data_IF_567426622891
#
_entry.id   IF_567426622891
#
_cell.length_a   1.000
_cell.length_b   1.000
_cell.length_c   1.000
_cell.angle_alpha   90.00
_cell.angle_beta   90.00
_cell.angle_gamma   90.00
#
_symmetry.space_group_name_H-M   'P 1'
#
loop_
_entity.id
_entity.type
_entity.pdbx_description
1 polymer ?
#
# COMPACT_ATOMS: atom_id res chain seq x y z
N UNK A 1 -78.04 43.71 89.53
CA UNK A 1 -79.28 43.03 90.41
C UNK A 1 -79.26 42.20 89.13
N UNK A 2 -78.82 40.35 89.53
CA UNK A 2 -78.81 39.57 88.47
C UNK A 2 -79.77 39.03 88.15
N UNK A 3 -80.35 38.16 87.14
CA UNK A 3 -79.86 36.59 87.34
C UNK A 3 -79.71 36.07 85.99
N UNK A 4 -78.77 34.64 86.05
CA UNK A 4 -79.59 33.56 85.03
C UNK A 4 -79.05 33.14 84.22
N UNK A 5 -78.13 32.35 83.75
CA UNK A 5 -77.86 31.30 82.36
C UNK A 5 -79.02 30.12 83.45
N UNK A 6 -78.78 28.99 82.74
CA UNK A 6 -77.89 28.16 82.84
C UNK A 6 -78.45 27.15 80.82
N UNK A 7 -77.49 26.85 79.92
CA UNK A 7 -76.87 25.23 79.61
C UNK A 7 -77.79 24.18 78.83
N UNK A 8 -77.41 23.74 77.74
CA UNK A 8 -77.03 22.17 77.32
C UNK A 8 -75.93 22.56 76.32
N UNK A 9 -74.76 21.87 76.65
CA UNK A 9 -74.35 20.51 76.09
C UNK A 9 -74.57 19.97 75.03
N UNK A 10 -73.06 19.02 74.06
CA UNK A 10 -72.21 18.77 74.60
C UNK A 10 -71.27 18.48 73.10
N UNK A 11 -69.83 18.28 73.17
CA UNK A 11 -68.75 17.42 72.22
C UNK A 11 -67.63 18.49 71.93
N UNK A 12 -66.44 18.02 72.50
CA UNK A 12 -65.37 17.19 72.14
C UNK A 12 -64.89 17.52 71.36
N UNK A 13 -63.69 17.04 70.64
CA UNK A 13 -62.07 17.25 71.29
C UNK A 13 -61.33 18.06 70.64
N UNK A 14 -60.44 18.67 70.85
CA UNK A 14 -59.17 18.23 71.92
C UNK A 14 -58.34 17.84 70.79
N UNK A 15 -57.29 18.13 70.55
CA UNK A 15 -55.93 18.62 71.79
C UNK A 15 -54.94 19.87 71.05
N UNK A 16 -54.77 20.34 71.64
CA UNK A 16 -53.42 21.71 71.38
C UNK A 16 -52.00 20.96 71.50
N UNK A 17 -51.15 21.22 70.69
CA UNK A 17 -49.91 21.46 71.08
C UNK A 17 -48.62 22.81 69.99
N UNK A 18 -48.49 23.48 71.06
CA UNK A 18 -47.15 24.42 70.22
C UNK A 18 -46.19 24.55 70.94
N UNK A 19 -44.92 23.84 70.58
CA UNK A 19 -44.05 24.71 71.23
C UNK A 19 -42.35 24.55 70.34
N UNK A 20 -41.72 25.21 70.33
CA UNK A 20 -40.23 25.67 69.74
C UNK A 20 -39.56 24.30 69.85
N UNK A 21 -38.24 23.94 68.95
CA UNK A 21 -37.23 24.69 68.42
C UNK A 21 -35.87 23.65 67.51
N UNK A 22 -35.39 24.45 66.87
CA UNK A 22 -34.06 24.00 66.38
C UNK A 22 -33.93 23.45 65.11
N UNK A 23 -33.18 23.93 63.87
CA UNK A 23 -32.50 23.23 63.47
C UNK A 23 -32.98 21.82 62.38
N UNK A 24 -33.36 22.51 61.30
CA UNK A 24 -33.36 21.23 59.71
C UNK A 24 -33.28 22.31 58.64
N UNK A 25 -32.38 23.21 58.28
CA UNK A 25 -32.36 23.68 57.43
C UNK A 25 -31.49 22.54 56.04
N UNK A 26 -32.78 21.85 55.69
CA UNK A 26 -32.37 20.62 54.73
C UNK A 26 -31.19 21.43 53.52
N UNK A 27 -29.86 21.36 53.64
CA UNK A 27 -29.40 21.59 52.96
C UNK A 27 -29.64 20.58 51.50
N UNK A 28 -29.81 21.74 50.35
CA UNK A 28 -28.95 21.87 49.43
C UNK A 28 -28.69 20.62 48.64
N UNK A 29 -29.50 20.35 47.70
CA UNK A 29 -28.54 19.73 46.39
C UNK A 29 -28.57 18.11 46.32
N UNK A 30 -30.08 17.22 45.98
CA UNK A 30 -28.95 16.67 44.79
C UNK A 30 -28.77 16.79 43.83
N UNK A 31 -27.26 17.33 43.72
CA UNK A 31 -26.94 17.32 42.38
C UNK A 31 -26.40 15.93 42.23
N UNK A 32 -27.45 14.97 41.70
CA UNK A 32 -27.24 13.93 41.14
C UNK A 32 -26.29 14.41 39.81
N UNK A 33 -25.12 14.55 39.85
CA UNK A 33 -24.46 14.83 38.73
C UNK A 33 -24.20 13.28 38.15
N UNK A 34 -25.39 12.85 37.24
CA UNK A 34 -24.88 11.65 36.18
C UNK A 34 -23.93 12.60 35.38
N UNK A 35 -23.03 11.73 36.19
CA UNK A 35 -21.24 11.86 35.46
C UNK A 35 -21.37 10.93 34.21
N UNK A 36 -21.80 11.05 32.99
CA UNK A 36 -21.57 10.38 31.57
C UNK A 36 -20.74 9.50 31.99
N UNK A 37 -20.66 8.16 31.90
CA UNK A 37 -20.08 7.33 31.99
C UNK A 37 -18.54 6.98 31.24
N UNK A 38 -17.13 7.09 31.43
CA UNK A 38 -16.06 7.04 30.98
C UNK A 38 -15.89 6.19 29.47
N UNK A 39 -16.00 6.66 28.68
CA UNK A 39 -16.11 5.98 27.11
C UNK A 39 -14.70 6.65 26.20
N UNK A 40 -15.13 5.85 24.85
CA UNK A 40 -13.90 6.87 24.30
C UNK A 40 -14.75 7.27 23.01
N UNK A 41 -14.42 8.61 22.83
CA UNK A 41 -14.65 9.52 21.74
C UNK A 41 -14.45 9.51 19.96
N UNK A 42 -13.57 8.79 20.17
CA UNK A 42 -12.36 9.11 18.77
C UNK A 42 -13.43 8.87 17.76
N UNK A 43 -13.28 10.08 16.76
CA UNK A 43 -13.88 9.82 15.46
C UNK A 43 -14.24 8.26 14.60
N UNK A 44 -15.78 8.34 14.11
CA UNK A 44 -16.30 6.61 13.48
C UNK A 44 -15.31 6.64 12.64
N UNK A 45 -14.55 7.26 11.84
CA UNK A 45 -13.35 6.75 10.95
C UNK A 45 -12.33 5.69 11.54
N UNK A 46 -11.99 5.84 12.86
CA UNK A 46 -10.97 5.46 13.88
C UNK A 46 -9.91 6.22 13.78
N UNK A 47 -9.13 5.43 14.17
CA UNK A 47 -7.52 6.26 14.35
C UNK A 47 -7.06 6.26 12.54
N UNK A 48 -6.04 7.44 12.52
CA UNK A 48 -5.53 7.29 10.73
C UNK A 48 -4.43 6.46 10.64
N UNK A 49 -4.77 5.83 8.80
CA UNK A 49 -3.54 4.53 8.47
C UNK A 49 -2.37 5.34 8.72
N UNK A 50 -1.76 4.34 8.68
CA UNK A 50 0.06 4.14 9.40
C UNK A 50 0.69 3.80 7.59
N UNK A 51 1.91 4.39 7.89
CA UNK A 51 2.93 3.92 6.60
C UNK A 51 4.40 3.99 7.01
N UNK A 52 4.89 2.80 7.10
CA UNK A 52 6.41 2.14 7.21
C UNK A 52 7.00 3.56 7.14
N UNK A 53 7.84 4.01 7.84
CA UNK A 53 8.81 4.83 7.93
C UNK A 53 8.14 6.39 7.77
N UNK A 54 6.72 6.60 8.08
CA UNK A 54 6.09 8.54 8.26
C UNK A 54 6.26 8.50 9.65
N UNK A 55 6.20 10.04 9.75
CA UNK A 55 5.68 9.90 11.52
C UNK A 55 4.32 10.19 11.69
N UNK A 56 4.12 9.47 12.66
CA UNK A 56 2.61 9.26 13.13
C UNK A 56 2.50 10.38 14.25
N UNK A 57 1.88 10.90 14.27
CA UNK A 57 0.85 11.26 15.72
C UNK A 57 -0.89 11.04 15.97
N UNK A 58 -1.44 10.30 16.76
CA UNK A 58 -2.82 10.51 16.80
C UNK A 58 -3.23 10.81 18.63
N UNK A 59 -4.13 11.47 18.80
CA UNK A 59 -4.09 11.64 19.99
C UNK A 59 -5.60 10.94 20.48
N UNK A 60 -5.68 10.28 21.47
CA UNK A 60 -6.54 9.15 21.97
C UNK A 60 -7.92 9.62 22.49
N UNK A 61 -9.40 9.97 22.48
CA UNK A 61 -10.01 10.90 22.89
C UNK A 61 -11.14 10.52 23.77
N UNK A 62 -10.41 10.25 25.46
CA UNK A 62 -11.63 10.05 26.86
C UNK A 62 -12.62 10.91 26.51
N UNK A 63 -13.52 10.47 27.06
CA UNK A 63 -14.88 11.58 27.35
C UNK A 63 -15.55 11.07 28.26
N UNK A 64 -16.39 11.43 29.19
CA UNK A 64 -17.37 11.37 30.70
C UNK A 64 -16.23 10.73 31.16
N UNK A 65 -16.59 10.86 32.75
CA UNK A 65 -15.99 10.32 33.45
C UNK A 65 -15.18 11.77 34.44
N UNK A 66 -14.27 11.23 35.17
CA UNK A 66 -13.67 12.47 35.75
C UNK A 66 -12.22 12.94 35.74
N UNK A 67 -11.87 13.95 34.68
CA UNK A 67 -10.48 14.44 34.31
C UNK A 67 -9.59 14.94 35.58
N UNK A 68 -8.29 14.07 35.72
CA UNK A 68 -7.66 14.06 34.36
C UNK A 68 -7.94 12.40 34.36
N UNK A 69 -7.30 12.18 33.05
CA UNK A 69 -7.59 10.96 32.28
C UNK A 69 -6.29 10.57 32.41
N UNK A 70 -5.71 9.13 32.73
CA UNK A 70 -4.51 8.38 32.74
C UNK A 70 -4.74 6.87 31.36
N UNK A 71 -3.90 6.48 30.78
CA UNK A 71 -3.94 5.75 29.53
C UNK A 71 -2.73 4.58 29.66
N UNK A 72 -2.75 3.30 29.52
CA UNK A 72 -2.42 2.53 29.61
C UNK A 72 -1.93 1.71 28.34
N UNK A 73 -1.12 1.00 28.12
CA UNK A 73 -1.15 -0.60 26.97
C UNK A 73 -1.87 -1.34 28.22
N UNK A 74 -2.78 -2.14 27.69
CA UNK A 74 -3.04 -3.18 28.49
C UNK A 74 -3.47 -4.94 27.96
N UNK A 75 -2.84 -4.63 26.61
CA UNK A 75 -2.57 -5.55 26.07
C UNK A 75 -2.46 -5.86 24.16
N UNK A 76 -1.87 -6.88 23.85
CA UNK A 76 -1.40 -6.80 22.07
C UNK A 76 -0.29 -6.03 22.22
N UNK A 77 0.05 -5.48 20.76
CA UNK A 77 1.54 -4.87 20.56
C UNK A 77 1.25 -3.87 19.59
N UNK A 78 2.25 -2.54 19.68
CA UNK A 78 1.81 -1.69 18.99
C UNK A 78 3.08 -2.08 18.20
N UNK A 79 2.84 -1.33 16.97
CA UNK A 79 3.79 -1.08 15.47
C UNK A 79 5.23 -0.90 16.16
N UNK A 80 6.15 -1.57 15.83
CA UNK A 80 7.30 -1.01 16.11
C UNK A 80 7.95 -0.10 15.62
N UNK A 81 8.35 0.69 16.50
CA UNK A 81 8.70 2.67 16.57
C UNK A 81 7.48 3.22 17.01
N UNK A 82 6.43 2.52 17.77
CA UNK A 82 5.35 3.45 17.83
C UNK A 82 5.43 3.41 19.49
N UNK A 83 5.09 4.37 19.89
CA UNK A 83 4.96 4.40 21.58
C UNK A 83 3.80 5.27 21.86
N UNK A 84 3.07 4.95 22.96
CA UNK A 84 1.81 5.60 23.59
C UNK A 84 2.39 6.31 25.13
N UNK A 85 1.76 7.65 24.99
CA UNK A 85 2.87 8.52 25.74
C UNK A 85 1.64 9.36 26.19
N UNK A 86 0.89 9.06 27.73
CA UNK A 86 -0.43 9.67 28.51
C UNK A 86 -1.51 8.75 27.31
N UNK A 87 -2.33 9.81 26.54
CA UNK A 87 -3.16 10.03 25.26
C UNK A 87 -2.80 9.68 24.02
N UNK A 88 -1.21 10.07 24.09
CA UNK A 88 -1.20 10.10 22.59
C UNK A 88 -0.03 9.01 22.01
N UNK A 89 -0.65 8.36 20.99
CA UNK A 89 0.35 7.44 20.09
C UNK A 89 1.12 8.18 19.13
N UNK A 90 1.86 7.90 19.43
CA UNK A 90 3.35 8.55 17.95
C UNK A 90 4.84 7.95 17.80
N UNK A 91 5.06 8.34 16.98
CA UNK A 91 6.46 8.24 16.51
C UNK A 91 6.42 7.31 15.09
N UNK A 92 7.16 6.57 14.88
CA UNK A 92 7.32 6.08 13.13
C UNK A 92 7.46 4.52 13.04
N UNK A 93 6.57 4.26 12.85
CA UNK A 93 6.69 2.75 12.29
C UNK A 93 7.68 1.85 11.65
N UNK A 94 8.24 1.00 11.96
CA UNK A 94 8.99 0.61 11.04
C UNK A 94 8.89 -0.75 9.88
N UNK A 95 7.94 -1.53 10.50
CA UNK A 95 7.30 -2.63 9.81
C UNK A 95 6.29 -2.77 9.35
N UNK A 96 6.15 -3.05 8.24
CA UNK A 96 4.35 -3.63 7.72
C UNK A 96 3.56 -4.76 8.47
N UNK A 97 2.35 -4.43 8.48
CA UNK A 97 1.67 -5.45 9.14
C UNK A 97 0.52 -5.03 9.76
N UNK A 98 -0.65 -6.11 10.28
CA UNK A 98 -1.69 -5.65 11.28
C UNK A 98 -1.07 -6.02 12.50
N UNK A 99 -1.19 -4.75 13.60
CA UNK A 99 -1.13 -4.80 14.92
C UNK A 99 -2.46 -4.36 15.76
N UNK A 100 -3.01 -5.45 16.60
CA UNK A 100 -4.17 -5.68 17.29
C UNK A 100 -3.50 -5.22 18.79
N UNK A 101 -4.33 -3.93 19.79
CA UNK A 101 -3.70 -3.42 21.24
C UNK A 101 -5.17 -3.36 21.43
N UNK A 102 -4.72 -3.33 23.11
CA UNK A 102 -6.07 -2.71 23.67
C UNK A 102 -5.27 -1.74 24.79
N UNK A 103 -6.11 -1.13 24.66
CA UNK A 103 -5.74 0.96 25.71
C UNK A 103 -6.84 0.90 26.51
N UNK A 104 -6.41 0.61 28.19
CA UNK A 104 -7.00 0.94 29.30
C UNK A 104 -6.84 2.63 29.44
N UNK A 105 -7.96 3.77 29.31
CA UNK A 105 -7.92 4.73 30.00
C UNK A 105 -8.69 4.41 31.68
N UNK A 106 -7.99 5.02 32.64
CA UNK A 106 -8.13 5.58 33.80
C UNK A 106 -8.22 6.99 34.40
N UNK A 107 -9.24 7.13 34.97
CA UNK A 107 -10.21 8.50 35.36
C UNK A 107 -9.82 8.88 36.63
N UNK A 108 -9.96 9.75 37.08
CA UNK A 108 -9.35 10.55 38.70
C UNK A 108 -10.18 9.73 39.67
N UNK A 109 -11.40 9.34 39.53
CA UNK A 109 -12.37 8.41 40.22
C UNK A 109 -11.75 7.01 40.49
N UNK A 110 -10.69 6.86 39.76
CA UNK A 110 -10.30 4.96 39.37
C UNK A 110 -11.32 4.52 38.57
N UNK A 111 -12.34 5.21 37.83
CA UNK A 111 -13.15 4.26 36.59
C UNK A 111 -12.10 3.75 35.50
N UNK A 112 -12.27 2.72 34.92
CA UNK A 112 -11.40 2.04 33.73
C UNK A 112 -12.44 2.10 32.70
N UNK A 113 -11.98 1.82 31.45
CA UNK A 113 -12.76 1.91 30.28
C UNK A 113 -11.59 1.17 29.13
N UNK A 114 -11.62 0.19 28.36
CA UNK A 114 -10.43 -0.79 27.75
C UNK A 114 -11.42 -0.26 26.43
N UNK A 115 -10.44 -0.24 25.21
CA UNK A 115 -11.04 -0.11 23.84
C UNK A 115 -9.57 -1.51 22.79
N UNK A 116 -10.14 -1.86 22.65
CA UNK A 116 -9.17 -2.36 21.11
C UNK A 116 -8.80 -1.85 20.23
N UNK A 117 -7.46 -1.49 19.51
CA UNK A 117 -7.52 -0.88 18.42
C UNK A 117 -6.84 -2.00 17.30
N UNK A 118 -7.37 -1.90 16.61
CA UNK A 118 -6.63 -2.76 15.08
C UNK A 118 -5.97 -1.68 13.99
N UNK A 119 -4.46 -1.59 13.88
CA UNK A 119 -3.89 -0.91 13.19
C UNK A 119 -2.99 -1.31 11.77
N UNK A 120 -3.16 -1.02 10.94
CA UNK A 120 -2.48 -1.55 9.62
C UNK A 120 -1.70 -0.55 9.36
N UNK A 121 -0.48 -0.84 9.24
CA UNK A 121 1.27 -0.22 8.77
C UNK A 121 0.75 -0.99 7.62
N UNK A 122 1.12 -0.10 6.75
CA UNK A 122 1.42 -0.26 5.09
C UNK A 122 2.67 -0.06 4.62
N UNK A 123 2.81 -0.68 2.91
CA UNK A 123 3.85 0.39 2.71
C UNK A 123 3.59 1.68 2.29
N UNK A 124 4.46 2.72 2.34
CA UNK A 124 4.17 4.21 1.63
C UNK A 124 3.48 3.77 0.29
N UNK A 125 2.37 4.52 -0.47
CA UNK A 125 1.58 4.46 -1.30
C UNK A 125 3.07 5.58 -1.92
N UNK A 126 3.22 5.34 -3.87
CA UNK A 126 3.53 6.15 -4.65
C UNK A 126 2.88 7.14 -4.41
N UNK A 127 4.04 8.31 -4.23
CA UNK A 127 3.50 9.60 -4.14
C UNK A 127 3.25 10.13 -5.94
N UNK A 128 1.54 10.70 -5.61
CA UNK A 128 1.32 11.17 -7.14
C UNK A 128 0.34 12.21 -6.98
N UNK A 129 0.53 12.92 -8.40
CA UNK A 129 0.30 14.17 -8.69
C UNK A 129 -0.96 14.07 -10.02
N UNK A 130 -2.14 14.66 -9.68
CA UNK A 130 -3.33 14.04 -10.69
C UNK A 130 -4.35 15.11 -10.34
N UNK A 131 -4.71 15.90 -11.95
CA UNK A 131 -6.04 16.47 -12.09
C UNK A 131 -7.28 15.65 -11.52
N UNK A 132 -8.25 15.92 -10.75
CA UNK A 132 -9.36 15.58 -10.76
C UNK A 132 -10.28 15.87 -11.99
N UNK A 133 -10.15 15.05 -12.82
CA UNK A 133 -11.11 14.99 -14.65
C UNK A 133 -12.53 14.90 -14.19
N UNK A 134 -13.57 15.86 -14.60
CA UNK A 134 -15.26 15.54 -14.78
C UNK A 134 -15.20 14.40 -15.71
N UNK A 135 -16.33 14.04 -15.18
CA UNK A 135 -17.41 12.84 -15.81
C UNK A 135 -17.58 13.37 -17.50
N UNK A 136 -17.52 12.18 -18.54
CA UNK A 136 -18.21 12.91 -19.51
C UNK A 136 -17.30 14.20 -20.55
N UNK A 137 -17.79 14.58 -21.40
CA UNK A 137 -17.67 15.73 -22.51
C UNK A 137 -17.63 17.56 -21.56
N UNK A 138 -16.31 17.68 -21.37
CA UNK A 138 -16.80 19.41 -20.74
C UNK A 138 -16.58 20.34 -22.22
N UNK A 139 -17.84 21.70 -21.72
CA UNK A 139 -18.28 22.73 -22.85
C UNK A 139 -17.83 24.01 -21.92
N UNK A 140 -17.32 24.70 -22.51
CA UNK A 140 -16.71 25.91 -21.82
C UNK A 140 -15.96 26.23 -20.85
N UNK A 141 -16.31 27.00 -19.82
CA UNK A 141 -14.87 27.24 -18.78
C UNK A 141 -15.06 26.53 -17.77
N UNK A 142 -14.14 25.30 -17.71
CA UNK A 142 -14.00 24.25 -16.25
C UNK A 142 -12.69 24.59 -15.85
N UNK A 143 -13.12 24.19 -14.24
CA UNK A 143 -12.31 23.90 -13.36
C UNK A 143 -11.82 23.06 -12.79
N UNK A 144 -10.03 22.69 -12.90
CA UNK A 144 -9.98 21.06 -12.78
C UNK A 144 -9.16 21.48 -11.40
N UNK A 145 -9.00 20.85 -10.19
CA UNK A 145 -8.17 21.09 -9.38
C UNK A 145 -7.29 19.62 -9.34
N UNK A 146 -6.31 20.12 -8.99
CA UNK A 146 -5.13 19.07 -8.94
C UNK A 146 -4.69 18.71 -7.65
N UNK A 147 -4.32 17.37 -7.29
CA UNK A 147 -4.46 16.40 -5.86
C UNK A 147 -3.56 16.14 -5.92
N UNK A 148 -2.62 16.28 -4.40
CA UNK A 148 -1.31 15.61 -4.33
C UNK A 148 -2.02 14.24 -3.33
N UNK A 149 -1.27 12.98 -3.33
CA UNK A 149 -1.30 12.28 -2.58
C UNK A 149 0.08 11.45 -2.29
N UNK A 150 0.26 11.24 -0.82
CA UNK A 150 1.57 10.75 -0.06
C UNK A 150 2.62 11.57 -0.15
N UNK A 151 2.85 13.10 0.20
CA UNK A 151 3.57 13.78 -0.45
C UNK A 151 4.98 13.48 0.32
N UNK A 152 5.17 13.23 1.64
CA UNK A 152 6.58 13.21 2.69
C UNK A 152 6.89 14.49 2.55
N UNK A 153 8.26 14.40 1.52
CA UNK A 153 9.06 16.07 2.15
C UNK A 153 8.87 16.94 0.91
N UNK A 154 8.03 16.59 -0.09
CA UNK A 154 7.82 17.35 -1.09
C UNK A 154 7.67 19.05 -0.81
N UNK A 155 8.77 19.91 -1.56
CA UNK A 155 8.71 21.42 -1.87
C UNK A 155 8.64 21.90 -2.66
N UNK A 156 8.23 21.01 -3.99
CA UNK A 156 8.14 21.23 -5.28
C UNK A 156 7.69 20.21 -6.09
N UNK A 157 6.78 20.43 -7.01
CA UNK A 157 6.49 19.11 -8.27
C UNK A 157 5.90 19.97 -9.19
N UNK A 158 6.70 19.28 -10.36
CA UNK A 158 6.19 19.84 -11.34
C UNK A 158 4.72 18.86 -12.70
N UNK A 159 4.01 19.31 -13.06
CA UNK A 159 2.72 18.90 -13.67
C UNK A 159 3.03 18.81 -15.24
N UNK A 160 2.83 17.96 -15.71
CA UNK A 160 3.09 17.86 -17.28
C UNK A 160 2.01 17.32 -18.35
N UNK A 161 1.22 18.13 -19.14
CA UNK A 161 -0.21 17.90 -19.43
C UNK A 161 -0.41 17.90 -20.80
N UNK A 162 -0.50 16.83 -21.47
CA UNK A 162 -1.05 17.05 -22.85
C UNK A 162 -2.31 17.37 -23.23
N UNK A 163 -2.98 18.48 -23.26
CA UNK A 163 -4.30 18.92 -23.28
C UNK A 163 -4.70 18.37 -24.93
N UNK A 164 -6.24 18.02 -25.08
CA UNK A 164 -6.86 18.31 -26.37
C UNK A 164 -6.79 19.66 -26.64
N UNK A 165 -6.68 19.47 -28.82
CA UNK A 165 -7.06 20.74 -29.15
C UNK A 165 -8.45 21.06 -29.08
N UNK A 166 -8.36 22.58 -29.06
CA UNK A 166 -9.46 23.40 -28.64
C UNK A 166 -9.77 24.16 -26.97
N UNK A 167 -8.52 23.08 -25.92
CA UNK A 167 -8.31 23.84 -24.90
C UNK A 167 -7.35 24.18 -24.27
N UNK A 168 -7.92 25.53 -23.79
CA UNK A 168 -6.47 26.56 -23.70
C UNK A 168 -6.25 26.83 -22.43
N UNK A 169 -5.59 27.08 -20.80
CA UNK A 169 -5.79 27.39 -19.79
C UNK A 169 -5.64 29.02 -20.07
N UNK A 170 -6.74 29.43 -19.28
CA UNK A 170 -7.03 31.16 -18.61
C UNK A 170 -6.26 31.27 -17.31
N UNK A 171 -5.92 30.33 -16.50
CA UNK A 171 -5.12 30.62 -15.24
C UNK A 171 -5.01 29.26 -14.77
N UNK A 172 -3.96 29.64 -13.50
CA UNK A 172 -3.96 28.30 -12.59
C UNK A 172 -3.64 29.57 -11.44
N UNK A 173 -4.17 28.56 -10.31
CA UNK A 173 -4.25 29.46 -8.85
C UNK A 173 -3.71 27.98 -7.47
N UNK A 174 -2.43 28.81 -6.68
CA UNK A 174 -2.37 27.55 -5.50
C UNK A 174 -3.06 27.11 -5.29
N UNK A 175 -3.16 26.07 -4.47
CA UNK A 175 -3.80 25.31 -3.52
C UNK A 175 -3.85 25.68 -2.32
N UNK A 176 -4.39 24.71 -1.47
CA UNK A 176 -5.17 25.21 -0.07
C UNK A 176 -3.30 25.06 1.13
N UNK A 177 -2.55 24.41 0.39
CA UNK A 177 -0.67 24.28 0.98
C UNK A 177 -0.46 25.76 0.95
N UNK A 178 -0.76 26.53 0.08
CA UNK A 178 -0.52 27.69 0.12
C UNK A 178 1.17 27.77 -0.57
N UNK A 179 1.77 28.62 -1.50
CA UNK A 179 3.57 28.01 -2.22
C UNK A 179 3.10 29.60 -3.24
N UNK A 180 4.17 28.74 -4.11
CA UNK A 180 4.66 29.60 -5.19
C UNK A 180 4.00 28.67 -6.67
N UNK A 181 3.23 29.52 -7.32
CA UNK A 181 2.81 28.43 -8.83
C UNK A 181 2.88 29.08 -9.99
N UNK A 182 3.73 28.39 -11.34
CA UNK A 182 4.23 29.06 -12.41
C UNK A 182 3.60 28.38 -13.41
N UNK A 183 2.66 28.28 -14.59
CA UNK A 183 2.50 27.78 -15.32
C UNK A 183 2.63 28.19 -16.76
N UNK A 184 2.58 27.04 -18.19
CA UNK A 184 2.76 27.99 -19.45
C UNK A 184 1.90 26.57 -19.86
N UNK A 185 1.31 27.51 -20.91
CA UNK A 185 0.98 26.13 -21.96
C UNK A 185 1.65 26.44 -23.38
N UNK A 186 2.40 25.56 -24.24
CA UNK A 186 2.82 25.52 -25.20
C UNK A 186 2.02 24.72 -26.66
N UNK A 187 1.49 25.20 -27.06
CA UNK A 187 0.70 24.43 -28.38
C UNK A 187 0.14 23.78 -27.24
N UNK A 188 -0.53 22.72 -27.39
CA UNK A 188 -0.93 21.49 -26.80
C UNK A 188 -0.42 21.41 -24.92
N UNK A 189 0.48 21.32 -24.70
CA UNK A 189 1.69 21.06 -24.01
C UNK A 189 1.40 22.21 -22.68
N UNK A 190 0.81 22.30 -21.46
CA UNK A 190 0.78 22.59 -20.10
C UNK A 190 1.70 21.44 -19.30
N UNK A 191 2.69 22.87 -18.74
CA UNK A 191 3.33 22.80 -17.75
C UNK A 191 3.37 23.41 -16.34
N UNK A 192 2.86 23.14 -14.83
CA UNK A 192 2.38 22.95 -14.69
C UNK A 192 3.68 23.31 -13.00
N UNK A 193 4.24 24.26 -12.78
CA UNK A 193 5.60 24.24 -11.48
C UNK A 193 4.76 24.80 -10.04
N UNK A 194 4.46 23.58 -9.20
CA UNK A 194 4.11 24.65 -7.36
C UNK A 194 5.48 23.81 -6.33
N UNK A 195 5.69 25.43 -5.93
CA UNK A 195 6.56 25.58 -5.03
C UNK A 195 5.62 25.39 -3.51
N UNK A 196 5.81 24.85 -2.78
CA UNK A 196 5.14 24.65 -1.17
C UNK A 196 6.10 25.09 0.54
N UNK A 197 5.51 26.21 0.79
CA UNK A 197 5.71 26.34 2.23
C UNK A 197 6.11 25.69 3.00
N UNK A 198 5.34 24.47 3.19
CA UNK A 198 5.06 22.92 3.70
C UNK A 198 4.96 22.07 3.14
N UNK A 199 5.05 20.79 3.89
CA UNK A 199 4.63 19.81 3.11
C UNK A 199 3.03 19.99 3.09
N UNK A 200 2.12 19.28 1.78
CA UNK A 200 0.76 18.97 1.58
C UNK A 200 0.29 18.06 2.74
N UNK A 201 -1.08 18.15 3.25
CA UNK A 201 -1.61 16.89 3.61
C UNK A 201 -1.49 16.03 1.98
N UNK A 202 -1.76 14.96 2.48
CA UNK A 202 -2.37 13.60 1.72
C UNK A 202 -3.49 14.27 1.07
N UNK A 203 -4.37 13.76 -0.22
CA UNK A 203 -5.49 14.17 -0.79
C UNK A 203 -5.77 16.24 -0.65
N UNK A 204 -4.52 16.76 -0.48
CA UNK A 204 -4.65 18.20 -0.31
C UNK A 204 -4.59 18.97 -1.77
N UNK A 205 -5.41 19.75 -1.85
CA UNK A 205 -5.54 20.25 -3.40
C UNK A 205 -4.56 21.52 -3.52
N UNK A 206 -3.55 21.18 -4.76
CA UNK A 206 -2.44 21.70 -4.85
C UNK A 206 -2.20 22.67 -5.81
N UNK A 207 -3.34 22.58 -6.87
CA UNK A 207 -3.47 23.66 -7.75
C UNK A 207 -4.84 23.81 -8.50
N UNK A 208 -5.37 24.72 -8.94
CA UNK A 208 -6.69 24.84 -9.04
C UNK A 208 -6.71 25.60 -10.99
N UNK A 209 -6.89 24.63 -11.65
CA UNK A 209 -6.16 25.14 -13.46
C UNK A 209 -7.84 25.80 -13.62
N UNK A 210 -7.56 26.86 -14.77
CA UNK A 210 -9.43 27.26 -14.94
C UNK A 210 -8.56 27.08 -16.14
N UNK A 211 -9.95 26.04 -17.40
CA UNK A 211 -9.26 25.71 -18.85
C UNK A 211 -10.47 26.55 -19.89
N UNK A 212 -10.71 26.99 -20.65
CA UNK A 212 -11.10 27.46 -21.61
C UNK A 212 -11.52 26.45 -22.70
N UNK A 213 -12.97 25.55 -22.85
CA UNK A 213 -12.71 24.69 -24.18
C UNK A 213 -13.67 25.13 -25.02
N UNK A 214 -12.98 25.60 -26.20
CA UNK A 214 -13.89 25.94 -27.71
C UNK A 214 -14.77 24.78 -28.19
N UNK A 215 -14.43 23.16 -27.64
CA UNK A 215 -15.02 22.24 -28.75
C UNK A 215 -15.22 21.91 -27.55
N UNK A 216 -16.78 20.59 -27.75
CA UNK A 216 -16.67 19.44 -26.34
C UNK A 216 -15.59 18.49 -26.50
N UNK A 217 -14.95 18.14 -25.38
CA UNK A 217 -14.23 17.14 -25.39
C UNK A 217 -14.30 16.73 -23.71
N UNK A 218 -13.23 15.12 -24.56
CA UNK A 218 -13.31 14.56 -23.14
C UNK A 218 -11.71 14.69 -22.47
N UNK A 219 -11.67 15.01 -21.70
CA UNK A 219 -9.87 15.21 -20.98
C UNK A 219 -9.55 13.70 -20.37
N UNK A 220 -8.45 13.17 -20.76
CA UNK A 220 -7.74 12.20 -20.13
C UNK A 220 -6.82 12.28 -19.39
N UNK A 221 -6.78 11.08 -18.12
CA UNK A 221 -5.53 11.63 -17.43
C UNK A 221 -4.55 10.66 -17.54
N UNK A 222 -4.39 9.37 -18.79
CA UNK A 222 -3.50 9.18 -19.87
C UNK A 222 -2.06 9.92 -20.42
N UNK A 223 -2.03 11.46 -20.77
CA UNK A 223 -1.36 12.12 -21.31
C UNK A 223 -0.64 13.20 -19.89
N UNK A 224 -0.82 12.19 -19.12
CA UNK A 224 -0.11 12.85 -17.60
C UNK A 224 1.62 12.60 -17.19
N UNK A 225 2.63 13.52 -17.17
CA UNK A 225 3.52 13.08 -16.68
C UNK A 225 3.58 13.88 -15.42
N UNK A 226 4.44 13.39 -14.13
CA UNK A 226 5.01 14.21 -12.85
C UNK A 226 5.81 14.36 -12.55
N UNK A 227 6.62 15.07 -11.87
CA UNK A 227 7.95 15.60 -10.86
C UNK A 227 7.91 15.53 -9.60
N UNK A 228 8.17 14.94 -8.50
CA UNK A 228 8.09 15.38 -7.55
C UNK A 228 9.73 15.51 -6.53
N UNK A 229 9.91 16.48 -5.89
CA UNK A 229 11.11 17.47 -5.11
C UNK A 229 11.04 17.51 -4.13
N UNK A 230 12.04 16.99 -2.83
CA UNK A 230 12.34 17.61 -1.46
C UNK A 230 12.60 19.09 -1.68
N UNK A 231 12.83 19.29 -0.34
CA UNK A 231 13.83 20.65 -0.10
C UNK A 231 14.69 21.31 -0.68
N UNK A 232 15.66 19.98 -1.40
CA UNK A 232 16.87 19.96 -1.25
C UNK A 232 17.34 19.57 -3.23
N UNK A 233 15.90 19.64 -3.84
CA UNK A 233 15.97 18.82 -5.27
C UNK A 233 16.07 17.72 -5.49
N UNK A 234 15.97 16.60 -4.36
CA UNK A 234 16.22 15.86 -4.91
C UNK A 234 14.51 14.90 -5.26
N UNK A 235 14.88 14.09 -6.04
CA UNK A 235 13.40 13.23 -6.83
C UNK A 235 13.24 12.25 -6.18
N UNK A 236 11.95 12.59 -5.43
CA UNK A 236 11.16 11.79 -4.78
C UNK A 236 10.32 11.25 -5.30
N UNK A 237 9.46 11.35 -6.67
CA UNK A 237 8.75 10.41 -7.28
C UNK A 237 8.55 10.77 -8.87
N UNK A 238 8.64 10.31 -9.64
CA UNK A 238 8.57 10.46 -11.10
C UNK A 238 7.19 9.97 -11.69
N UNK A 239 6.39 10.37 -12.55
CA UNK A 239 5.86 9.76 -13.85
C UNK A 239 5.93 10.29 -15.29
N UNK A 240 7.00 9.40 -16.00
CA UNK A 240 7.47 9.97 -17.13
C UNK A 240 5.88 10.17 -17.90
N UNK A 241 6.20 10.77 -18.63
CA UNK A 241 4.84 11.13 -20.27
C UNK A 241 5.19 9.71 -20.71
N UNK A 242 3.87 9.16 -21.35
CA UNK A 242 3.50 8.24 -22.40
C UNK A 242 5.34 7.75 -23.12
N UNK A 243 4.78 8.95 -24.01
CA UNK A 243 6.30 8.74 -25.02
C UNK A 243 7.59 8.93 -24.62
N UNK A 244 8.02 10.01 -23.52
CA UNK A 244 8.58 9.20 -23.09
C UNK A 244 9.59 8.15 -21.94
N UNK A 245 8.23 7.30 -21.16
CA UNK A 245 8.55 6.15 -20.78
C UNK A 245 8.53 4.94 -22.14
N UNK A 246 8.18 5.20 -23.08
CA UNK A 246 8.17 4.57 -24.42
C UNK A 246 9.69 4.64 -24.91
N UNK A 247 10.14 5.85 -24.89
CA UNK A 247 11.40 5.80 -25.02
C UNK A 247 12.41 5.31 -24.26
N UNK A 248 11.86 5.27 -22.93
CA UNK A 248 13.24 4.77 -21.92
C UNK A 248 13.29 3.58 -22.16
N UNK A 249 12.04 2.91 -21.66
CA UNK A 249 12.02 1.43 -22.23
C UNK A 249 12.29 0.77 -23.53
N UNK A 250 12.22 1.41 -24.59
CA UNK A 250 12.95 1.19 -25.91
C UNK A 250 14.73 1.02 -25.26
N UNK A 251 14.80 2.50 -24.98
CA UNK A 251 16.83 2.41 -24.78
C UNK A 251 17.01 1.11 -23.37
N UNK A 252 16.42 1.29 -22.50
CA UNK A 252 16.43 -0.08 -21.88
C UNK A 252 16.78 -1.46 -22.13
N UNK A 253 15.70 -2.02 -23.42
CA UNK A 253 16.00 -2.90 -23.86
C UNK A 253 17.06 -2.99 -24.91
N UNK A 254 17.30 -2.07 -25.50
CA UNK A 254 18.50 -1.87 -26.57
C UNK A 254 19.88 -2.06 -25.35
N UNK A 255 19.84 -1.52 -23.90
CA UNK A 255 20.65 -1.65 -23.46
C UNK A 255 21.15 -3.59 -22.64
N UNK A 256 19.82 -3.78 -22.59
CA UNK A 256 19.60 -5.18 -21.94
C UNK A 256 19.97 -6.23 -22.99
N UNK A 257 19.92 -5.69 -24.17
CA UNK A 257 20.55 -6.54 -25.59
C UNK A 257 21.74 -6.65 -25.59
N UNK A 258 22.44 -5.10 -25.74
CA UNK A 258 24.05 -5.05 -25.89
C UNK A 258 24.41 -5.71 -24.42
N UNK A 259 23.94 -5.54 -23.39
CA UNK A 259 24.73 -6.70 -22.26
C UNK A 259 24.36 -8.38 -22.25
N UNK A 260 23.52 -8.24 -23.28
CA UNK A 260 23.56 -9.78 -23.15
C UNK A 260 24.29 -10.34 -24.38
N UNK A 261 24.58 -9.88 -25.15
CA UNK A 261 25.55 -9.83 -26.63
C UNK A 261 26.96 -9.94 -25.72
N UNK A 262 27.32 -9.04 -25.17
CA UNK A 262 28.78 -8.98 -24.32
C UNK A 262 29.04 -10.17 -23.42
N UNK A 263 27.84 -10.47 -22.55
CA UNK A 263 27.72 -11.78 -21.71
C UNK A 263 28.19 -12.79 -22.92
N UNK A 264 27.60 -12.71 -23.76
CA UNK A 264 27.43 -14.07 -24.73
C UNK A 264 28.89 -14.00 -25.10
N UNK A 265 29.73 -12.93 -25.98
CA UNK A 265 30.98 -13.04 -26.21
C UNK A 265 31.98 -13.40 -25.06
N UNK A 266 31.60 -12.78 -24.40
CA UNK A 266 32.33 -13.56 -22.91
C UNK A 266 32.41 -14.82 -22.64
N UNK A 267 31.71 -15.51 -22.82
CA UNK A 267 31.42 -16.86 -22.55
C UNK A 267 31.61 -17.79 -23.87
N UNK A 268 31.76 -17.29 -24.77
CA UNK A 268 32.22 -17.94 -26.24
C UNK A 268 33.86 -17.61 -26.21
N UNK A 269 34.36 -16.57 -25.90
CA UNK A 269 35.94 -16.50 -25.29
C UNK A 269 36.20 -17.55 -24.65
N UNK A 270 35.50 -17.39 -23.08
CA UNK A 270 35.93 -17.98 -21.72
C UNK A 270 36.26 -19.85 -22.18
N UNK A 271 35.20 -20.03 -23.44
CA UNK A 271 35.03 -21.81 -23.60
C UNK A 271 36.50 -21.98 -24.56
N UNK A 272 36.52 -20.93 -26.40
CA UNK A 272 37.64 -20.70 -26.36
C UNK A 272 38.94 -21.45 -25.83
N UNK A 273 39.41 -20.52 -24.66
CA UNK A 273 40.55 -20.15 -23.99
C UNK A 273 40.46 -21.44 -23.42
N UNK A 274 39.14 -22.66 -22.96
CA UNK A 274 39.35 -23.84 -22.39
C UNK A 274 39.32 -25.02 -23.12
N UNK A 275 39.53 -24.51 -24.25
CA UNK A 275 39.71 -25.23 -25.34
C UNK A 275 41.15 -26.02 -25.49
N UNK A 276 41.86 -25.08 -25.82
CA UNK A 276 43.38 -24.85 -26.14
C UNK A 276 43.58 -25.27 -27.49
N UNK A 277 45.07 -24.64 -28.30
CA UNK A 277 45.15 -24.74 -29.64
C UNK A 277 44.84 -26.35 -29.89
N UNK A 278 44.47 -26.43 -31.23
CA UNK A 278 44.14 -28.03 -31.81
C UNK A 278 45.73 -28.02 -32.21
N UNK A 279 46.32 -29.67 -31.75
CA UNK A 279 47.81 -30.01 -32.18
C UNK A 279 47.73 -29.97 -33.49
N UNK A 280 48.53 -29.66 -34.30
CA UNK A 280 48.93 -30.01 -35.64
C UNK A 280 49.11 -31.34 -35.89
N UNK A 281 47.72 -32.04 -37.03
CA UNK A 281 47.70 -33.28 -37.38
C UNK A 281 48.96 -33.99 -37.84
N UNK A 282 49.38 -34.90 -37.46
CA UNK A 282 50.59 -35.73 -37.94
C UNK A 282 50.74 -36.31 -39.58
N UNK A 283 51.90 -35.55 -39.82
CA UNK A 283 51.77 -36.35 -41.59
C UNK A 283 51.40 -37.62 -41.97
N UNK A 284 51.25 -37.86 -42.99
CA UNK A 284 50.65 -39.76 -43.32
C UNK A 284 51.67 -39.75 -44.27
N UNK A 285 52.60 -40.93 -43.73
CA UNK A 285 53.87 -41.52 -44.85
C UNK A 285 52.88 -42.30 -45.70
N UNK A 286 53.37 -42.46 -47.15
CA UNK A 286 52.97 -43.15 -47.99
C UNK A 286 53.59 -44.80 -48.21
N UNK A 287 53.18 -45.68 -47.97
CA UNK A 287 53.75 -47.20 -48.65
C UNK A 287 54.54 -47.61 -49.40
N UNK A 288 55.62 -48.22 -49.04
CA UNK A 288 56.50 -49.22 -50.27
C UNK A 288 56.40 -50.16 -50.72
N UNK A 289 56.22 -50.66 -52.05
CA UNK A 289 55.68 -51.82 -52.35
C UNK A 289 57.18 -52.83 -52.31
N UNK A 290 56.90 -54.09 -52.00
CA UNK A 290 58.01 -55.26 -51.90
C UNK A 290 58.60 -55.63 -53.29
N UNK A 291 59.69 -56.68 -53.16
CA UNK A 291 60.57 -57.38 -53.95
C UNK A 291 60.44 -58.90 -53.69
N UNK A 292 61.01 -59.55 -54.55
CA UNK A 292 60.50 -61.21 -54.62
C UNK A 292 61.55 -62.23 -54.30
N UNK A 293 60.54 -62.87 -53.14
CA UNK A 293 60.86 -65.01 -53.73
C UNK A 293 61.97 -65.27 -53.39
N UNK A 294 62.36 -66.58 -52.95
CA UNK A 294 61.73 -67.56 -53.27
C UNK A 294 61.73 -68.81 -52.44
N UNK A 295 61.71 -70.26 -52.14
CA UNK A 295 60.29 -71.14 -51.55
C UNK A 295 60.42 -71.96 -50.61
N UNK A 296 59.17 -72.61 -50.35
CA UNK A 296 59.17 -73.51 -49.13
C UNK A 296 59.49 -75.08 -49.71
N UNK A 297 59.22 -75.93 -48.23
CA UNK A 297 58.33 -77.32 -48.55
C UNK A 297 57.56 -77.31 -47.33
N UNK A 298 56.41 -77.53 -47.47
CA UNK A 298 55.88 -79.38 -46.93
C UNK A 298 54.87 -78.71 -45.72
N UNK A 299 53.43 -79.00 -46.20
CA UNK A 299 52.08 -79.31 -45.07
C UNK A 299 52.47 -81.04 -45.30
N UNK A 300 51.37 -81.32 -43.87
CA UNK A 300 49.67 -81.51 -44.17
C UNK A 300 49.04 -81.51 -42.19
N UNK A 301 48.16 -81.47 -41.87
CA UNK A 301 46.95 -82.15 -42.54
C UNK A 301 45.43 -81.14 -42.08
N UNK A 302 44.51 -81.40 -42.63
CA UNK A 302 43.07 -80.95 -42.22
C UNK A 302 42.65 -82.01 -41.68
N UNK A 303 41.22 -81.86 -40.99
CA UNK A 303 39.80 -81.81 -42.06
C UNK A 303 38.95 -81.01 -41.21
N UNK A 304 38.06 -80.53 -41.95
CA UNK A 304 36.90 -79.75 -41.92
C UNK A 304 35.64 -81.08 -41.87
N UNK A 305 34.09 -81.12 -42.28
CA UNK A 305 33.68 -80.22 -42.84
C UNK A 305 31.84 -79.78 -42.17
N UNK A 306 31.32 -78.53 -42.29
CA UNK A 306 29.86 -77.96 -43.13
C UNK A 306 29.04 -78.19 -41.41
N UNK A 307 27.58 -77.99 -41.27
CA UNK A 307 27.27 -76.93 -42.19
C UNK A 307 25.75 -76.39 -41.68
N UNK A 308 25.23 -75.43 -42.49
CA UNK A 308 24.32 -74.62 -41.57
C UNK A 308 22.79 -75.22 -41.61
N UNK A 309 21.37 -74.82 -41.11
CA UNK A 309 20.00 -74.22 -42.27
C UNK A 309 19.71 -73.01 -41.42
N UNK A 310 19.46 -72.63 -41.86
CA UNK A 310 18.42 -70.94 -41.91
C UNK A 310 17.10 -71.40 -40.80
N UNK A 311 16.08 -69.63 -40.93
CA UNK A 311 15.45 -69.04 -39.69
C UNK A 311 14.36 -69.41 -39.26
N UNK A 312 13.73 -69.20 -38.53
CA UNK A 312 12.40 -69.01 -38.05
C UNK A 312 11.74 -68.06 -37.29
N UNK A 313 10.86 -67.80 -37.53
CA UNK A 313 9.57 -66.98 -36.51
C UNK A 313 9.23 -66.57 -35.32
N UNK A 314 8.25 -65.66 -34.93
CA UNK A 314 7.82 -65.19 -33.26
C UNK A 314 6.81 -65.28 -32.59
N UNK A 315 7.43 -64.98 -31.24
CA UNK A 315 5.87 -64.44 -30.50
C UNK A 315 5.73 -65.64 -29.85
N UNK A 316 5.28 -65.48 -28.24
CA UNK A 316 3.53 -64.62 -28.05
C UNK A 316 3.68 -63.40 -26.95
N UNK A 317 2.61 -62.63 -26.38
CA UNK A 317 2.55 -62.41 -25.32
C UNK A 317 1.96 -62.67 -24.38
N UNK A 318 2.49 -61.92 -22.90
CA UNK A 318 1.88 -62.38 -22.01
C UNK A 318 0.52 -61.71 -21.66
N UNK A 319 -0.20 -62.07 -21.37
CA UNK A 319 -2.07 -61.67 -20.77
C UNK A 319 -1.88 -61.21 -19.49
N UNK A 320 -2.62 -60.47 -19.10
CA UNK A 320 -3.82 -59.83 -18.21
C UNK A 320 -4.33 -60.82 -17.53
N UNK A 321 -5.25 -60.52 -16.04
CA UNK A 321 -6.15 -59.75 -15.82
C UNK A 321 -6.38 -58.69 -14.86
N UNK A 322 -7.57 -58.05 -15.14
CA UNK A 322 -9.16 -57.69 -13.62
C UNK A 322 -8.40 -56.80 -12.81
N UNK A 323 -9.89 -55.97 -11.85
CA UNK A 323 -11.07 -55.86 -12.32
C UNK A 323 -11.18 -54.38 -11.43
N UNK A 324 -12.21 -53.99 -12.01
CA UNK A 324 -12.92 -52.55 -11.31
C UNK A 324 -13.23 -50.89 -11.68
N UNK A 325 -14.10 -50.99 -11.99
CA UNK A 325 -14.42 -49.63 -12.89
C UNK A 325 -16.26 -48.87 -11.54
N UNK A 326 -15.94 -47.68 -11.41
CA UNK A 326 -17.03 -47.24 -10.77
C UNK A 326 -18.74 -46.87 -11.44
N UNK A 327 -19.84 -46.36 -10.65
CA UNK A 327 -19.86 -44.68 -10.30
C UNK A 327 -20.68 -44.97 -9.41
N UNK A 328 -21.44 -44.02 -8.62
CA UNK A 328 -22.46 -43.31 -7.82
C UNK A 328 -22.20 -42.48 -6.31
N UNK A 329 -22.91 -41.54 -6.24
CA UNK A 329 -23.83 -40.24 -6.44
C UNK A 329 -24.23 -39.55 -5.68
N UNK A 330 -23.99 -38.48 -5.90
CA UNK A 330 -25.51 -37.70 -5.71
C UNK A 330 -26.37 -37.06 -4.68
N UNK A 331 -26.93 -36.00 -4.43
CA UNK A 331 -26.67 -34.85 -4.80
C UNK A 331 -26.30 -33.62 -4.33
#
# INVERSE_FOLDING_TARGET
>A
MAPHAPAVRLALAGLLTALLAACGQEITGTTSSTQDALYFADSPSGLPPLYTGEVYAATLTPAGGAGPYTARLAGGTLPPGLTLSGLNLSGTPNRTGTYTFTVEVTDSTLSTRSKEYRLTVQDLPALSLAPTLPVGEIRGDTRIPVTISAPRTVRAARLVWDLPAGVSVSGAQPGQTGGVLFWRQDGQRLTVDVGFKTVPRSGARVALLSLKVTKPVTLAGSALGFEARDGQGKLLSEKLMPDEQKKRDEAAAKAAAEKAAADRAAADRAAAEKAGPAAPAAPVTPAVPPASTPPAPSTPVSPAPAGPPDPAAPTPPGSTPREGTPPGGTP
#
